data_IF_392772747436
#
_entry.id   IF_392772747436
#
_cell.length_a   1.000
_cell.length_b   1.000
_cell.length_c   1.000
_cell.angle_alpha   90.00
_cell.angle_beta   90.00
_cell.angle_gamma   90.00
#
_symmetry.space_group_name_H-M   'P 1'
#
loop_
_entity.id
_entity.type
_entity.pdbx_description
1 polymer ?
#
# COMPACT_ATOMS: atom_id res chain seq x y z
N UNK A 1 -17.15 -21.38 16.09
CA UNK A 1 -17.52 -21.45 14.73
C UNK A 1 -16.56 -23.00 14.13
N UNK A 2 -17.23 -23.77 14.43
CA UNK A 2 -16.04 -24.71 13.54
C UNK A 2 -15.67 -24.74 12.10
N UNK A 3 -14.45 -25.09 11.67
CA UNK A 3 -14.12 -24.82 10.66
C UNK A 3 -14.64 -25.15 9.55
N UNK A 4 -15.60 -26.96 9.60
CA UNK A 4 -16.45 -27.39 8.66
C UNK A 4 -17.81 -26.61 8.35
N UNK A 5 -18.19 -25.79 9.01
CA UNK A 5 -19.54 -24.85 9.59
C UNK A 5 -19.09 -23.48 8.49
N UNK A 6 -17.80 -22.89 8.36
CA UNK A 6 -17.76 -21.67 7.74
C UNK A 6 -17.52 -22.19 6.63
N UNK A 7 -16.71 -23.21 6.02
CA UNK A 7 -16.31 -24.02 4.63
C UNK A 7 -18.20 -24.05 4.11
N UNK A 8 -18.64 -24.58 4.39
CA UNK A 8 -20.50 -25.00 4.36
C UNK A 8 -20.89 -23.42 3.81
N UNK A 9 -21.56 -22.53 4.69
CA UNK A 9 -21.34 -21.29 4.39
C UNK A 9 -20.98 -20.29 2.94
N UNK A 10 -19.27 -20.57 2.94
CA UNK A 10 -18.91 -20.22 2.29
C UNK A 10 -19.48 -20.66 0.72
N UNK A 11 -19.46 -21.77 0.57
CA UNK A 11 -20.20 -22.35 -0.67
C UNK A 11 -21.43 -22.04 -0.68
N UNK A 12 -22.16 -22.30 0.18
CA UNK A 12 -23.74 -21.70 0.26
C UNK A 12 -23.92 -20.10 -0.34
N UNK A 13 -22.81 -19.56 0.24
CA UNK A 13 -23.02 -17.99 -0.03
C UNK A 13 -22.06 -18.20 -1.77
N UNK A 14 -21.45 -19.11 -1.99
CA UNK A 14 -20.98 -18.78 -3.39
C UNK A 14 -19.48 -18.28 -3.62
N UNK A 15 -18.95 -18.02 -2.28
CA UNK A 15 -18.12 -17.54 -2.40
C UNK A 15 -16.81 -18.80 -2.42
N UNK A 16 -15.73 -18.81 -2.89
CA UNK A 16 -14.44 -19.79 -3.33
C UNK A 16 -13.51 -19.35 -2.62
N UNK A 17 -13.68 -20.41 -1.37
CA UNK A 17 -12.49 -19.93 -0.91
C UNK A 17 -11.09 -20.13 -1.21
N UNK A 18 -10.19 -19.66 -0.97
CA UNK A 18 -8.39 -19.64 -1.28
C UNK A 18 -7.68 -19.72 0.22
N UNK A 19 -7.24 -20.33 0.01
CA UNK A 19 -5.87 -20.21 1.33
C UNK A 19 -4.44 -20.19 0.61
N UNK A 20 -3.94 -19.45 1.56
CA UNK A 20 -2.43 -18.89 1.47
C UNK A 20 -1.73 -20.67 2.09
N UNK A 21 -0.36 -20.32 0.89
CA UNK A 21 0.43 -21.57 1.34
C UNK A 21 1.25 -21.99 2.66
N UNK A 22 0.97 -23.20 3.24
CA UNK A 22 1.28 -23.21 4.75
C UNK A 22 2.82 -22.61 4.50
N UNK A 23 2.56 -21.65 5.63
CA UNK A 23 3.70 -20.99 6.61
C UNK A 23 4.67 -19.98 5.80
N UNK A 24 3.91 -19.73 4.78
CA UNK A 24 3.78 -18.34 3.53
C UNK A 24 3.55 -17.31 4.57
N UNK A 25 4.10 -16.46 5.28
CA UNK A 25 3.72 -14.74 5.28
C UNK A 25 3.17 -14.20 4.40
N UNK A 26 4.66 -13.94 3.65
CA UNK A 26 4.53 -12.71 2.07
C UNK A 26 3.13 -12.97 1.26
N UNK A 27 1.72 -14.13 1.39
CA UNK A 27 1.03 -14.73 0.32
C UNK A 27 -0.23 -13.22 0.85
N UNK A 28 0.01 -12.54 2.13
CA UNK A 28 -1.27 -12.01 2.70
C UNK A 28 -0.75 -10.30 3.07
N UNK A 29 0.39 -9.63 2.11
CA UNK A 29 0.66 -8.43 2.94
C UNK A 29 0.57 -7.17 2.86
N UNK A 30 -1.49 -7.55 1.79
CA UNK A 30 -1.80 -6.00 2.62
C UNK A 30 -2.52 -6.54 3.70
N UNK A 31 -2.85 -7.57 4.11
CA UNK A 31 -3.83 -7.71 5.55
C UNK A 31 -2.39 -7.22 6.67
N UNK A 32 -1.21 -7.67 6.42
CA UNK A 32 -0.16 -7.47 7.08
C UNK A 32 -0.16 -6.04 7.72
N UNK A 33 -0.05 -5.07 6.30
CA UNK A 33 0.18 -3.88 6.57
C UNK A 33 -0.62 -3.24 7.02
N UNK A 34 -2.13 -3.71 6.85
CA UNK A 34 -3.13 -3.32 7.75
C UNK A 34 -2.98 -3.26 9.28
N UNK A 35 -2.95 -4.51 9.52
CA UNK A 35 -2.83 -4.99 11.32
C UNK A 35 -1.18 -4.52 11.17
N UNK A 36 -0.20 -3.77 10.87
CA UNK A 36 0.84 -3.17 10.93
C UNK A 36 0.49 -1.55 11.65
N UNK A 37 -0.31 -1.05 10.41
CA UNK A 37 -0.97 0.54 10.66
C UNK A 37 -1.40 0.64 11.79
N UNK A 38 -3.05 -0.52 12.27
CA UNK A 38 -3.33 -0.65 13.26
C UNK A 38 -2.32 -0.36 14.53
N UNK A 39 -1.41 -1.40 14.82
CA UNK A 39 -0.51 -1.68 15.80
C UNK A 39 0.69 -0.22 16.31
N UNK A 40 0.63 0.52 15.07
CA UNK A 40 1.63 1.60 15.42
C UNK A 40 0.98 3.00 15.29
N UNK A 41 -0.36 3.34 14.82
CA UNK A 41 -0.81 4.29 15.62
C UNK A 41 -1.07 4.65 17.02
N UNK A 42 -0.91 5.88 17.09
CA UNK A 42 -0.85 6.58 18.46
C UNK A 42 -1.90 6.36 19.34
N UNK A 43 -3.59 5.86 18.84
CA UNK A 43 -4.39 5.75 19.69
C UNK A 43 -4.64 4.23 19.93
N UNK A 44 -3.55 3.21 19.54
CA UNK A 44 -3.64 1.89 20.13
C UNK A 44 -3.71 1.41 21.43
N UNK A 45 -4.62 0.40 21.73
CA UNK A 45 -4.69 0.86 23.67
C UNK A 45 -3.77 -0.21 23.95
N UNK A 46 -3.12 0.48 24.69
CA UNK A 46 -1.78 -0.23 25.22
C UNK A 46 -2.30 -1.48 26.62
N UNK A 47 -3.76 -0.81 27.49
CA UNK A 47 -4.51 -1.86 28.24
C UNK A 47 -5.85 -2.72 27.37
N UNK A 48 -5.71 -3.54 27.96
CA UNK A 48 -7.24 -4.78 27.54
C UNK A 48 -8.65 -3.48 27.97
N UNK A 49 -9.65 -4.13 26.87
CA UNK A 49 -10.91 -3.72 27.21
C UNK A 49 -11.28 -4.15 28.34
N UNK A 50 -11.95 -3.05 29.23
CA UNK A 50 -13.10 -3.97 30.42
C UNK A 50 -14.33 -4.25 29.80
N UNK A 51 -14.92 -4.24 28.08
CA UNK A 51 -16.13 -4.62 27.63
C UNK A 51 -15.90 -4.73 26.42
N UNK A 52 -17.03 -5.84 26.17
CA UNK A 52 -16.86 -6.01 24.35
C UNK A 52 -17.26 -4.78 23.89
N UNK A 53 -18.21 -4.04 23.97
CA UNK A 53 -18.71 -2.77 23.52
C UNK A 53 -17.45 -1.96 23.49
N UNK A 54 -16.59 -1.47 24.36
CA UNK A 54 -15.53 -0.82 24.43
C UNK A 54 -14.97 -0.77 23.00
N UNK A 55 -14.21 -2.73 22.93
CA UNK A 55 -13.62 -2.82 22.30
C UNK A 55 -13.93 -3.04 20.83
N UNK A 56 -15.95 -2.88 20.28
CA UNK A 56 -16.26 -3.08 19.42
C UNK A 56 -16.19 -1.21 18.46
N UNK A 57 -16.70 -0.43 19.55
CA UNK A 57 -16.01 1.35 19.93
C UNK A 57 -14.98 1.43 19.08
N UNK A 58 -14.66 0.82 19.86
CA UNK A 58 -12.72 1.34 19.51
C UNK A 58 -12.34 1.05 17.84
N UNK A 59 -12.71 -0.38 17.90
CA UNK A 59 -12.06 -0.83 16.30
C UNK A 59 -13.39 -0.07 15.74
N UNK A 60 -14.55 0.40 15.67
CA UNK A 60 -15.62 0.74 14.51
C UNK A 60 -14.54 2.82 14.34
N UNK A 61 -13.70 2.98 15.48
CA UNK A 61 -13.82 4.41 15.48
C UNK A 61 -12.04 4.10 14.34
N UNK A 62 -11.51 2.37 14.70
CA UNK A 62 -9.95 2.72 14.06
C UNK A 62 -10.65 2.24 12.16
N UNK A 63 -11.77 2.20 11.81
CA UNK A 63 -12.08 1.79 10.72
C UNK A 63 -12.59 3.24 9.98
N UNK A 64 -13.45 3.92 10.83
CA UNK A 64 -13.57 5.18 10.11
C UNK A 64 -12.36 6.17 10.03
N UNK A 65 -11.54 6.04 10.82
CA UNK A 65 -10.23 6.59 10.76
C UNK A 65 -9.67 6.49 9.24
N UNK A 66 -9.40 5.02 9.52
CA UNK A 66 -8.18 4.32 8.57
C UNK A 66 -9.14 4.81 6.78
N UNK A 67 -10.19 4.70 6.77
CA UNK A 67 -11.32 4.58 5.46
C UNK A 67 -11.14 5.91 4.93
N UNK A 68 -11.82 6.89 6.23
CA UNK A 68 -11.86 8.60 5.33
C UNK A 68 -11.09 9.79 5.97
N UNK A 69 -10.02 9.45 6.81
CA UNK A 69 -8.89 10.40 7.67
C UNK A 69 -7.73 10.09 7.07
N UNK A 70 -7.16 8.50 7.32
CA UNK A 70 -5.55 8.68 6.90
C UNK A 70 -5.53 8.23 5.44
N UNK A 71 -4.39 9.37 5.45
CA UNK A 71 -3.95 9.61 4.13
C UNK A 71 -2.66 8.13 3.80
N UNK A 72 -3.02 7.75 2.67
CA UNK A 72 -1.87 6.46 2.76
C UNK A 72 -0.61 6.92 1.86
N UNK A 73 0.55 7.33 2.00
CA UNK A 73 1.81 7.60 1.29
C UNK A 73 1.85 6.57 -0.26
N UNK A 74 1.35 5.09 -0.03
CA UNK A 74 1.17 4.13 -1.27
C UNK A 74 0.22 4.44 -2.23
N UNK A 75 -1.07 5.12 -1.74
CA UNK A 75 -1.62 6.02 -2.59
C UNK A 75 -1.53 7.33 -2.87
N UNK A 76 -0.81 7.96 -2.65
CA UNK A 76 0.00 9.37 -2.72
C UNK A 76 -1.36 10.43 -2.10
N UNK A 77 -1.33 9.81 -0.91
CA UNK A 77 -1.62 10.37 0.05
C UNK A 77 -3.22 10.73 -0.32
N UNK A 78 -3.91 9.91 -0.75
CA UNK A 78 -4.99 9.88 -0.57
C UNK A 78 -5.77 8.90 0.34
N UNK A 79 -7.40 9.04 0.86
CA UNK A 79 -8.25 8.30 2.02
C UNK A 79 -8.56 7.14 0.99
N UNK A 80 -9.09 5.90 1.66
CA UNK A 80 -9.04 4.35 1.01
C UNK A 80 -10.42 4.82 0.30
N UNK A 81 -11.10 5.68 1.06
CA UNK A 81 -12.48 5.84 0.70
C UNK A 81 -12.59 6.84 -0.83
N UNK A 82 -11.70 7.45 -0.65
CA UNK A 82 -11.82 8.66 -1.94
C UNK A 82 -11.27 7.63 -3.01
N UNK A 83 -10.25 7.35 -2.97
CA UNK A 83 -9.67 6.36 -4.00
C UNK A 83 -11.14 5.28 -4.33
N UNK A 84 -11.95 4.67 -3.58
CA UNK A 84 -12.69 3.81 -3.82
C UNK A 84 -13.67 4.64 -4.54
N UNK A 85 -14.37 5.56 -4.00
CA UNK A 85 -15.13 6.27 -5.03
C UNK A 85 -14.62 7.14 -6.32
N UNK A 86 -13.45 6.67 -6.44
CA UNK A 86 -12.70 7.33 -7.63
C UNK A 86 -12.64 8.59 -7.79
N UNK A 87 -12.37 9.39 -6.35
CA UNK A 87 -12.14 10.99 -6.21
C UNK A 87 -10.85 11.22 -6.42
N UNK A 88 -10.31 10.25 -6.43
CA UNK A 88 -8.40 10.24 -6.44
C UNK A 88 -7.77 10.94 -7.14
N UNK A 89 -8.10 10.96 -8.91
CA UNK A 89 -7.70 11.32 -9.82
C UNK A 89 -7.67 13.28 -10.09
N UNK A 90 -9.10 13.74 -9.62
CA UNK A 90 -8.87 14.71 -9.21
C UNK A 90 -8.87 15.62 -8.15
N UNK A 91 -8.15 15.16 -7.06
CA UNK A 91 -7.96 15.39 -5.86
C UNK A 91 -5.94 15.22 -6.21
N UNK A 92 -5.33 14.55 -7.09
CA UNK A 92 -4.42 14.53 -7.31
C UNK A 92 -3.66 15.78 -7.98
N UNK A 93 -4.63 16.08 -9.29
CA UNK A 93 -4.56 17.43 -10.69
C UNK A 93 -4.23 18.21 -9.62
N UNK A 94 -5.48 18.38 -8.30
CA UNK A 94 -5.56 19.58 -7.85
C UNK A 94 -4.15 20.27 -7.14
N UNK A 95 -3.88 18.90 -6.63
CA UNK A 95 -2.10 19.18 -6.21
C UNK A 95 -1.41 19.40 -6.89
N UNK A 96 -1.13 18.64 -7.68
CA UNK A 96 -0.30 19.22 -8.68
C UNK A 96 -0.23 20.76 -8.86
N UNK A 97 -1.23 21.12 -9.81
CA UNK A 97 -1.48 22.51 -9.96
C UNK A 97 -1.06 23.40 -8.58
N UNK A 98 -1.98 23.13 -7.47
CA UNK A 98 -1.13 23.93 -6.08
C UNK A 98 0.21 23.60 -6.12
N UNK A 99 1.18 22.35 -6.14
CA UNK A 99 2.37 22.60 -6.46
C UNK A 99 3.34 23.19 -7.08
N UNK A 100 2.70 23.50 -8.16
CA UNK A 100 3.38 24.03 -9.28
C UNK A 100 3.12 25.52 -8.80
N UNK A 101 2.02 25.76 -9.11
CA UNK A 101 2.30 27.52 -8.42
C UNK A 101 2.94 27.81 -7.11
N UNK A 102 3.09 26.91 -6.29
CA UNK A 102 3.95 27.40 -4.94
C UNK A 102 5.46 27.42 -5.56
N UNK A 103 5.81 26.62 -6.36
CA UNK A 103 6.96 26.53 -6.92
C UNK A 103 7.21 27.73 -7.67
N UNK A 104 6.07 28.03 -8.50
CA UNK A 104 6.55 29.16 -9.43
C UNK A 104 6.52 30.96 -8.57
N UNK A 105 5.82 30.33 -7.44
CA UNK A 105 6.01 31.65 -6.42
C UNK A 105 7.38 32.03 -5.85
N UNK A 106 8.37 30.67 -5.47
CA UNK A 106 9.06 30.83 -4.68
C UNK A 106 10.13 29.92 -4.74
N UNK A 107 10.81 30.27 -6.38
CA UNK A 107 11.93 28.96 -6.95
C UNK A 107 12.58 28.61 -6.23
N UNK A 108 13.57 29.40 -5.48
CA UNK A 108 14.75 29.45 -4.77
C UNK A 108 14.65 28.66 -3.76
N UNK A 109 13.33 28.07 -2.97
CA UNK A 109 13.14 27.19 -1.54
C UNK A 109 12.96 26.34 -2.26
N UNK A 110 12.84 25.23 -3.51
CA UNK A 110 12.81 24.19 -4.38
C UNK A 110 13.94 23.86 -5.28
N UNK A 111 14.93 23.00 -4.06
CA UNK A 111 15.92 22.19 -5.14
C UNK A 111 15.70 21.40 -5.93
N UNK A 112 14.56 20.87 -5.92
CA UNK A 112 14.44 19.52 -7.12
C UNK A 112 12.59 19.78 -7.26
N UNK A 113 12.21 18.88 -8.33
CA UNK A 113 11.20 18.63 -8.77
C UNK A 113 9.82 18.62 -7.83
N UNK A 114 8.93 19.09 -7.75
CA UNK A 114 7.53 19.14 -7.23
C UNK A 114 6.93 17.06 -6.95
N UNK A 115 6.85 17.31 -5.60
CA UNK A 115 6.20 15.75 -5.33
C UNK A 115 5.52 15.04 -6.34
N UNK A 116 5.80 13.78 -6.70
CA UNK A 116 4.91 12.97 -7.76
C UNK A 116 3.56 12.62 -6.98
N UNK A 117 2.59 13.65 -7.75
CA UNK A 117 1.46 13.31 -8.21
C UNK A 117 0.28 12.15 -8.58
N UNK A 118 1.27 12.24 -9.38
CA UNK A 118 0.69 11.25 -10.69
C UNK A 118 -0.52 9.41 -9.97
N UNK A 119 -1.48 9.55 -10.29
CA UNK A 119 -1.83 8.28 -9.98
C UNK A 119 -1.54 6.94 -9.85
N UNK A 120 -1.52 6.30 -9.49
CA UNK A 120 -1.16 4.64 -9.55
C UNK A 120 -2.16 4.07 -9.77
N UNK A 121 -2.09 3.05 -10.80
CA UNK A 121 -3.14 2.37 -11.70
C UNK A 121 -2.79 0.83 -10.96
N UNK A 122 -1.77 0.30 -10.89
CA UNK A 122 -1.75 -0.58 -10.38
C UNK A 122 -0.41 -1.06 -9.88
N UNK A 123 -0.53 -1.29 -8.98
CA UNK A 123 0.41 -2.09 -8.05
C UNK A 123 1.17 -3.75 -7.66
N UNK A 124 2.05 -3.87 -7.62
CA UNK A 124 2.55 -5.57 -8.39
C UNK A 124 2.57 -6.08 -7.13
N UNK A 125 2.28 -7.07 -5.79
CA UNK A 125 2.75 -7.65 -5.25
C UNK A 125 4.27 -8.39 -4.77
N UNK A 126 4.48 -9.05 -5.50
CA UNK A 126 5.70 -9.90 -6.19
C UNK A 126 5.41 -9.26 -7.65
N UNK A 127 6.30 -8.39 -7.96
CA UNK A 127 6.66 -7.98 -9.50
C UNK A 127 7.32 -8.76 -9.81
N UNK A 128 7.19 -9.89 -10.95
CA UNK A 128 7.89 -10.70 -11.64
C UNK A 128 9.26 -10.00 -12.46
N UNK A 129 10.36 -10.72 -11.70
CA UNK A 129 11.60 -10.19 -11.87
C UNK A 129 11.84 -10.16 -13.07
N UNK A 130 12.03 -8.79 -14.08
CA UNK A 130 12.17 -9.05 -15.37
C UNK A 130 13.36 -8.85 -15.09
N UNK A 131 14.11 -10.05 -15.94
CA UNK A 131 15.13 -10.35 -15.98
C UNK A 131 15.96 -9.35 -16.79
N UNK A 132 16.48 -8.54 -15.90
CA UNK A 132 17.51 -7.09 -16.55
C UNK A 132 18.32 -7.85 -17.49
N UNK A 133 18.56 -8.37 -18.50
CA UNK A 133 19.19 -9.13 -19.48
C UNK A 133 20.37 -7.48 -19.92
N UNK A 134 21.15 -7.55 -18.54
CA UNK A 134 22.02 -6.35 -18.65
C UNK A 134 23.01 -7.08 -19.19
N UNK A 135 23.31 -6.95 -20.69
CA UNK A 135 24.99 -7.33 -21.62
C UNK A 135 25.69 -6.78 -20.79
N UNK A 136 26.59 -8.16 -20.10
CA UNK A 136 27.57 -7.74 -19.48
C UNK A 136 28.69 -7.28 -20.58
N UNK A 137 29.62 -6.19 -19.66
CA UNK A 137 30.50 -5.81 -20.64
C UNK A 137 31.54 -6.94 -20.83
N UNK A 138 32.08 -6.65 -21.74
CA UNK A 138 32.72 -7.93 -22.59
C UNK A 138 34.09 -7.62 -21.54
N UNK A 139 35.11 -8.11 -21.22
CA UNK A 139 36.46 -7.82 -21.08
C UNK A 139 37.52 -6.97 -21.97
N UNK A 140 38.23 -6.40 -22.21
CA UNK A 140 38.86 -5.80 -23.43
C UNK A 140 40.01 -6.70 -23.13
N UNK A 141 40.18 -7.28 -24.82
CA UNK A 141 40.88 -7.93 -25.89
C UNK A 141 42.33 -8.60 -25.02
N UNK A 142 42.56 -9.22 -24.52
CA UNK A 142 43.83 -9.73 -24.27
C UNK A 142 44.80 -9.82 -25.52
N UNK A 143 45.69 -8.84 -26.10
CA UNK A 143 46.61 -9.03 -27.06
C UNK A 143 47.38 -10.40 -26.47
N UNK A 144 47.44 -11.62 -27.63
CA UNK A 144 48.26 -12.58 -27.10
C UNK A 144 49.70 -11.62 -28.19
N UNK A 145 50.34 -11.43 -26.70
CA UNK A 145 51.97 -11.36 -27.36
C UNK A 145 52.55 -13.24 -27.29
N UNK A 146 53.17 -13.12 -28.44
CA UNK A 146 54.12 -14.68 -29.03
C UNK A 146 55.13 -14.72 -28.20
N UNK A 147 55.79 -15.73 -27.66
CA UNK A 147 56.84 -16.17 -27.63
C UNK A 147 56.87 -17.86 -26.85
#
# INVERSE_FOLDING_TARGET
MKGATMLATLRALGVMPSLSRPGVSNDTPYSESLFKTLKYRPAYPLKAFDTLFAARAWVGALVRWYNHEHRHSAIRFVTPAQRHANLDQDILDRRTALYESARQRNQLRWRCRTRNWQRIDAVHLNPDRVDHQGVAPQPPNQERKAA
#
